data_IF_191162674742
#
_entry.id   IF_191162674742
#
_cell.length_a   1.000
_cell.length_b   1.000
_cell.length_c   1.000
_cell.angle_alpha   90.00
_cell.angle_beta   90.00
_cell.angle_gamma   90.00
#
_symmetry.space_group_name_H-M   'P 1'
#
loop_
_entity.id
_entity.type
_entity.pdbx_description
1 polymer ?
#
# COMPACT_ATOMS: atom_id res chain seq x y z
N UNK A 1 -6.57 2.56 -6.82
CA UNK A 1 -7.04 1.60 -5.71
C UNK A 1 -6.66 0.66 -5.22
N UNK A 2 -6.13 -0.04 -4.16
CA UNK A 2 -5.47 -1.27 -3.79
C UNK A 2 -5.96 -2.10 -3.22
N UNK A 3 -6.49 -3.57 -3.43
CA UNK A 3 -6.62 -4.14 -2.24
C UNK A 3 -5.62 -5.42 -1.83
N UNK A 4 -5.90 -5.66 -0.37
CA UNK A 4 -4.59 -6.47 0.21
C UNK A 4 -4.98 -7.47 0.59
N UNK A 5 -5.02 -8.73 0.83
CA UNK A 5 -5.14 -9.99 1.50
C UNK A 5 -4.50 -11.07 1.98
N UNK A 6 -4.53 -11.01 3.43
CA UNK A 6 -3.06 -12.04 3.65
C UNK A 6 -3.85 -13.60 4.03
N UNK A 7 -3.72 -14.64 2.93
CA UNK A 7 -4.35 -16.08 2.51
C UNK A 7 -3.98 -16.66 3.92
N UNK A 8 -2.79 -16.57 4.61
CA UNK A 8 -1.98 -17.27 5.81
C UNK A 8 -3.05 -17.39 7.30
N UNK A 9 -2.72 -18.53 8.28
CA UNK A 9 -3.45 -18.97 9.00
C UNK A 9 -2.88 -17.67 10.20
N UNK A 10 -1.94 -17.13 10.41
CA UNK A 10 -1.19 -16.33 10.84
C UNK A 10 -1.40 -14.65 10.58
N UNK A 11 -1.28 -13.52 11.70
CA UNK A 11 -0.90 -12.20 11.18
C UNK A 11 0.46 -12.24 10.73
N UNK A 12 0.41 -10.99 10.08
CA UNK A 12 1.65 -10.69 8.69
C UNK A 12 1.26 -8.99 8.91
N UNK A 13 2.68 -9.17 9.45
CA UNK A 13 3.16 -7.47 9.22
C UNK A 13 4.29 -7.87 7.92
N UNK A 14 4.44 -6.57 7.56
CA UNK A 14 5.40 -6.53 6.31
C UNK A 14 5.48 -4.92 5.44
N UNK A 15 6.58 -4.95 4.79
CA UNK A 15 6.58 -4.18 3.69
C UNK A 15 6.27 -4.21 2.32
N UNK A 16 5.36 -3.96 1.64
CA UNK A 16 5.10 -4.42 0.34
C UNK A 16 5.33 -3.24 -0.41
N UNK A 17 6.38 -3.48 -1.68
CA UNK A 17 6.56 -2.54 -2.70
C UNK A 17 4.98 -2.46 -3.55
N UNK A 18 4.47 -1.42 -3.65
CA UNK A 18 3.43 -1.62 -4.50
C UNK A 18 4.10 -0.37 -5.72
N UNK A 19 4.23 -1.16 -6.90
CA UNK A 19 4.19 -0.36 -8.47
C UNK A 19 3.09 0.31 -8.62
N UNK A 20 3.54 1.80 -8.77
CA UNK A 20 2.71 2.76 -8.96
C UNK A 20 2.50 3.39 -10.79
N UNK A 21 3.67 2.64 -11.64
CA UNK A 21 4.62 3.49 -12.98
C UNK A 21 3.04 3.16 -13.82
N UNK A 22 2.22 2.87 -13.98
CA UNK A 22 0.63 2.96 -14.65
C UNK A 22 0.21 4.42 -14.07
N UNK A 23 -0.03 4.91 -12.85
CA UNK A 23 -1.00 5.46 -12.08
C UNK A 23 -0.40 7.07 -12.94
N UNK A 24 0.83 7.26 -13.42
CA UNK A 24 1.30 8.85 -13.54
C UNK A 24 2.36 9.42 -12.68
N UNK A 25 2.31 9.17 -11.57
CA UNK A 25 2.86 9.36 -10.55
C UNK A 25 4.29 9.53 -10.47
N UNK A 26 5.00 10.32 -10.10
CA UNK A 26 6.09 10.39 -10.49
C UNK A 26 7.32 10.91 -9.38
N UNK A 27 6.69 11.56 -8.14
CA UNK A 27 7.60 12.04 -7.60
C UNK A 27 7.36 11.60 -6.03
N UNK A 28 5.38 11.86 -5.41
CA UNK A 28 4.86 11.43 -4.77
C UNK A 28 3.65 10.75 -4.83
N UNK A 29 3.13 10.14 -4.07
CA UNK A 29 2.04 9.46 -3.65
C UNK A 29 1.33 9.83 -2.20
N UNK A 30 -0.30 10.04 -2.08
CA UNK A 30 -0.41 9.73 -1.06
C UNK A 30 -1.50 8.57 -1.17
N UNK A 31 -1.49 7.86 0.20
CA UNK A 31 -2.05 7.02 0.22
C UNK A 31 -2.63 7.19 1.72
N UNK A 32 -3.94 6.23 1.57
CA UNK A 32 -5.03 6.33 2.42
C UNK A 32 -5.24 4.98 3.37
N UNK A 33 -5.86 4.19 4.16
CA UNK A 33 -5.98 2.98 4.68
C UNK A 33 -7.56 3.29 4.82
N UNK A 34 -8.20 2.38 4.26
CA UNK A 34 -9.64 2.29 4.42
C UNK A 34 -10.09 4.02 4.54
N UNK A 35 -9.84 4.98 3.74
CA UNK A 35 -10.53 6.40 3.90
C UNK A 35 -9.69 6.83 5.37
N UNK A 36 -9.10 6.72 6.21
CA UNK A 36 -8.08 7.37 7.28
C UNK A 36 -7.29 8.49 6.76
N UNK A 37 -6.42 8.54 7.79
CA UNK A 37 -5.82 10.14 7.57
C UNK A 37 -4.61 9.52 6.18
N UNK A 38 -4.43 10.51 5.24
CA UNK A 38 -3.91 10.30 4.06
C UNK A 38 -2.00 10.42 4.60
N UNK A 39 -1.15 9.62 4.29
CA UNK A 39 0.14 9.83 4.00
C UNK A 39 1.04 9.61 2.59
N UNK A 40 1.93 10.90 3.03
CA UNK A 40 2.50 11.03 1.72
C UNK A 40 3.97 9.75 1.54
N UNK A 41 3.88 9.70 0.58
CA UNK A 41 5.12 8.74 0.11
C UNK A 41 6.08 8.89 -1.13
N UNK A 42 7.24 9.31 -1.15
CA UNK A 42 8.24 9.59 -1.90
C UNK A 42 8.00 7.89 -2.79
N UNK A 43 8.07 8.20 -4.26
CA UNK A 43 8.12 6.88 -5.42
C UNK A 43 9.80 6.80 -5.48
N UNK A 44 10.22 5.62 -5.78
CA UNK A 44 11.55 5.17 -5.52
C UNK A 44 11.23 5.23 -7.33
N UNK A 45 12.68 5.02 -7.67
CA UNK A 45 12.97 5.72 -9.25
C UNK A 45 12.25 4.57 -10.59
N UNK A 46 11.61 3.34 -10.25
CA UNK A 46 11.17 2.62 -10.49
C UNK A 46 9.77 2.41 -10.40
N UNK A 47 9.86 4.34 -9.89
CA UNK A 47 7.82 4.15 -9.34
C UNK A 47 7.09 3.04 -8.32
N UNK A 48 7.71 2.56 -7.34
CA UNK A 48 7.25 1.58 -5.94
C UNK A 48 7.62 2.79 -5.14
N UNK A 49 6.42 2.48 -3.78
CA UNK A 49 6.24 2.80 -2.98
C UNK A 49 6.64 1.45 -1.66
N UNK A 50 7.02 1.67 -0.99
CA UNK A 50 7.33 1.00 0.31
C UNK A 50 5.96 1.01 1.53
N UNK A 51 4.95 0.28 1.17
CA UNK A 51 3.79 0.59 1.95
C UNK A 51 4.28 -0.80 3.31
N UNK A 52 4.46 -0.62 4.66
CA UNK A 52 3.96 -0.92 5.53
C UNK A 52 2.77 -1.67 6.03
N UNK A 53 2.73 -3.13 5.92
CA UNK A 53 1.03 -3.28 6.67
C UNK A 53 0.83 -4.38 7.57
N UNK A 54 -0.01 -4.33 8.05
CA UNK A 54 -0.21 -5.25 9.51
C UNK A 54 -1.62 -5.63 9.22
N UNK A 55 -1.47 -7.16 8.61
CA UNK A 55 -2.78 -7.91 8.59
C UNK A 55 -3.19 -8.76 9.49
N UNK A 56 -4.59 -9.17 10.16
CA UNK A 56 -4.52 -10.07 11.05
C UNK A 56 -4.61 -11.58 9.91
N UNK A 57 -4.51 -13.06 10.38
CA UNK A 57 -5.04 -14.00 9.59
C UNK A 57 -6.73 -13.84 8.74
N UNK A 58 -6.23 -14.60 7.58
CA UNK A 58 -7.41 -14.40 6.43
C UNK A 58 -7.85 -12.84 6.93
N UNK A 59 -7.19 -11.90 6.96
CA UNK A 59 -7.52 -10.24 6.78
C UNK A 59 -7.58 -9.65 5.40
N UNK A 60 -8.28 -8.82 5.67
CA UNK A 60 -7.95 -7.77 4.30
C UNK A 60 -8.10 -6.17 4.64
N UNK A 61 -7.72 -5.52 3.66
CA UNK A 61 -7.72 -4.33 3.70
C UNK A 61 -7.68 -3.92 2.36
N UNK A 62 -7.58 -2.51 2.21
CA UNK A 62 -7.66 -1.71 0.80
C UNK A 62 -7.03 -0.21 1.10
N UNK A 63 -6.39 0.69 0.09
CA UNK A 63 -5.83 1.63 0.02
C UNK A 63 -6.24 2.44 -0.96
N UNK A 64 -6.54 3.41 -0.85
CA UNK A 64 -6.76 5.16 -1.82
C UNK A 64 -5.24 5.47 -1.85
N UNK A 65 -4.78 5.28 -3.36
CA UNK A 65 -3.60 6.29 -4.15
C UNK A 65 -4.06 6.83 -4.98
N UNK A 66 -3.41 8.02 -5.12
CA UNK A 66 -3.46 9.37 -5.80
C UNK A 66 -2.23 10.57 -5.42
#
# INVERSE_FOLDING_TARGET
LAMVFNPTSDPVETTLPVPLYYTGLTDTAQVSEQENTWQSYTLARDYHIDLPIRLPALGITWFLIK
#
